data_IF_969450982417
#
_entry.id   IF_969450982417
#
_cell.length_a   1.000
_cell.length_b   1.000
_cell.length_c   1.000
_cell.angle_alpha   90.00
_cell.angle_beta   90.00
_cell.angle_gamma   90.00
#
_symmetry.space_group_name_H-M   'P 1'
#
loop_
_entity.id
_entity.type
_entity.pdbx_description
1 polymer ?
#
# COMPACT_ATOMS: atom_id res chain seq x y z
N UNK A 1 1.79 64.12 18.83
CA UNK A 1 1.41 62.80 19.19
C UNK A 1 0.71 61.77 18.48
N UNK A 2 0.38 62.33 17.24
CA UNK A 2 -0.01 61.26 16.00
C UNK A 2 1.27 60.16 15.41
N UNK A 3 2.41 60.52 15.56
CA UNK A 3 3.70 59.98 15.23
C UNK A 3 4.07 58.54 16.36
N UNK A 4 3.89 58.86 17.17
CA UNK A 4 3.65 57.50 18.36
C UNK A 4 2.36 56.08 18.34
N UNK A 5 1.56 56.89 17.32
CA UNK A 5 0.55 55.93 17.43
C UNK A 5 0.76 54.59 16.12
N UNK A 6 1.62 55.38 15.11
CA UNK A 6 1.68 54.82 14.07
C UNK A 6 3.54 54.07 14.21
N UNK A 7 4.47 53.76 15.19
CA UNK A 7 5.20 53.59 15.63
C UNK A 7 4.55 51.94 16.57
N UNK A 8 3.57 52.07 17.28
CA UNK A 8 2.70 51.21 18.26
C UNK A 8 2.12 50.14 17.18
N UNK A 9 1.41 50.75 15.99
CA UNK A 9 0.78 49.98 15.07
C UNK A 9 1.59 49.11 14.30
N UNK A 10 2.95 49.77 13.63
CA UNK A 10 3.91 48.63 13.62
C UNK A 10 4.85 47.88 13.79
N UNK A 11 4.64 48.13 15.12
CA UNK A 11 5.65 46.94 15.99
C UNK A 11 4.37 46.11 16.30
N UNK A 12 3.46 46.56 16.68
CA UNK A 12 2.19 45.50 16.48
C UNK A 12 2.23 44.31 15.32
N UNK A 13 2.13 44.97 14.04
CA UNK A 13 2.12 44.49 12.78
C UNK A 13 3.48 43.50 12.46
N UNK A 14 4.49 43.98 12.82
CA UNK A 14 5.72 43.56 12.47
C UNK A 14 5.90 41.93 13.57
N UNK A 15 5.17 42.35 15.41
CA UNK A 15 5.08 41.14 15.99
C UNK A 15 4.08 40.21 15.58
N UNK A 16 3.12 40.33 15.36
CA UNK A 16 1.98 38.79 14.54
C UNK A 16 2.82 38.57 13.48
N UNK A 17 3.83 39.13 12.34
CA UNK A 17 4.31 38.94 11.52
C UNK A 17 5.47 37.40 12.12
N UNK A 18 6.00 37.51 12.83
CA UNK A 18 7.21 36.32 13.58
C UNK A 18 6.73 35.37 13.97
N UNK A 19 5.20 35.44 14.52
CA UNK A 19 4.44 34.39 15.10
C UNK A 19 4.27 33.08 14.10
N UNK A 20 4.13 33.90 12.62
CA UNK A 20 3.46 32.58 11.98
C UNK A 20 4.96 31.82 11.47
N UNK A 21 5.75 31.78 11.34
CA UNK A 21 7.52 31.15 11.15
C UNK A 21 7.76 29.80 11.70
N UNK A 22 7.04 30.03 12.98
CA UNK A 22 7.11 28.98 14.10
C UNK A 22 6.42 28.06 14.27
N UNK A 23 5.22 28.14 13.35
CA UNK A 23 4.57 26.92 12.95
C UNK A 23 5.42 25.91 12.46
N UNK A 24 6.17 24.88 12.63
CA UNK A 24 6.37 23.92 12.52
C UNK A 24 5.34 22.77 12.43
N UNK A 25 4.54 22.29 10.84
CA UNK A 25 3.63 21.12 10.61
C UNK A 25 3.87 20.13 11.51
N UNK A 26 3.28 19.95 12.31
CA UNK A 26 3.44 18.70 13.14
C UNK A 26 2.99 17.85 12.14
N UNK A 27 3.65 16.82 11.71
CA UNK A 27 3.62 16.06 10.67
C UNK A 27 2.18 15.38 10.70
N UNK A 28 1.42 15.63 9.48
CA UNK A 28 0.44 15.12 9.01
C UNK A 28 0.60 13.55 9.23
N UNK A 29 -0.23 12.67 10.07
CA UNK A 29 0.28 11.10 9.94
C UNK A 29 -0.45 10.84 8.56
N UNK A 30 1.00 10.66 8.68
CA UNK A 30 0.91 9.82 7.15
C UNK A 30 -0.18 8.42 6.95
N UNK A 31 -1.24 8.54 6.31
CA UNK A 31 -2.17 7.37 6.70
C UNK A 31 -1.51 6.20 5.93
N UNK A 32 -1.70 5.38 6.72
CA UNK A 32 -1.37 3.94 5.62
C UNK A 32 -1.95 3.98 4.55
N UNK A 33 -0.82 3.60 3.33
CA UNK A 33 -1.43 3.17 1.85
C UNK A 33 -1.18 1.78 1.83
N UNK A 34 -2.73 0.90 1.26
CA UNK A 34 -2.61 -0.24 1.72
C UNK A 34 -1.77 -1.04 0.40
N UNK A 35 -1.23 -1.96 0.48
CA UNK A 35 -0.87 -3.18 -0.19
C UNK A 35 -1.83 -3.01 -1.77
N UNK A 36 -0.80 -3.25 -3.34
CA UNK A 36 -1.30 -2.79 -4.19
C UNK A 36 -0.89 -4.76 -5.10
N UNK A 37 -1.76 -4.70 -5.68
CA UNK A 37 -1.22 -5.96 -6.86
C UNK A 37 -0.52 -4.85 -8.29
N UNK A 38 0.50 -5.43 -8.40
CA UNK A 38 1.45 -4.89 -9.23
C UNK A 38 1.62 -5.59 -10.21
N UNK A 39 0.98 -6.81 -11.04
CA UNK A 39 1.23 -7.39 -11.92
C UNK A 39 -0.17 -6.41 -12.91
N UNK A 40 0.43 -6.61 -14.21
CA UNK A 40 -0.62 -6.11 -15.25
C UNK A 40 -2.08 -6.96 -15.62
N UNK A 41 -2.01 -8.14 -15.26
CA UNK A 41 -2.64 -9.28 -15.69
C UNK A 41 -3.27 -10.12 -14.35
N UNK A 42 -4.01 -10.72 -14.49
CA UNK A 42 -5.20 -11.32 -13.49
C UNK A 42 -5.05 -13.26 -14.28
N UNK A 43 -5.01 -12.96 -15.20
CA UNK A 43 -4.67 -14.50 -16.03
C UNK A 43 -3.19 -14.89 -15.96
N UNK A 44 -3.38 -16.09 -16.24
CA UNK A 44 -1.60 -16.89 -16.08
C UNK A 44 -1.99 -17.98 -16.98
N UNK A 45 -1.23 -18.34 -17.85
CA UNK A 45 -1.24 -19.95 -18.47
C UNK A 45 0.46 -20.38 -18.23
N UNK A 46 0.00 -22.06 -17.81
CA UNK A 46 1.50 -22.40 -17.87
C UNK A 46 1.54 -24.15 -18.62
N UNK A 47 2.08 -24.81 -18.29
CA UNK A 47 1.98 -26.09 -19.39
C UNK A 47 2.74 -27.21 -18.41
N UNK A 48 3.70 -26.89 -17.45
CA UNK A 48 3.67 -27.96 -16.27
C UNK A 48 3.62 -27.91 -15.08
N UNK A 49 4.41 -26.57 -14.59
CA UNK A 49 3.79 -26.23 -13.19
C UNK A 49 3.73 -24.48 -13.16
N UNK A 50 2.55 -24.19 -12.01
CA UNK A 50 2.26 -22.92 -11.69
C UNK A 50 3.42 -22.35 -10.65
N UNK A 51 4.32 -21.19 -10.22
CA UNK A 51 4.75 -20.45 -9.30
C UNK A 51 4.49 -19.17 -9.84
N UNK A 52 4.45 -18.29 -8.34
CA UNK A 52 4.23 -17.10 -8.27
C UNK A 52 4.68 -16.40 -7.35
N UNK A 53 6.26 -15.98 -7.20
CA UNK A 53 6.40 -15.04 -6.39
C UNK A 53 5.99 -13.76 -5.66
N UNK A 54 5.00 -13.88 -4.47
CA UNK A 54 4.01 -12.99 -4.20
C UNK A 54 4.96 -11.71 -4.18
N UNK A 55 5.85 -11.68 -3.90
CA UNK A 55 7.04 -10.83 -2.83
C UNK A 55 6.83 -9.78 -4.15
N UNK A 56 6.92 -9.71 -5.42
CA UNK A 56 6.97 -9.26 -6.57
C UNK A 56 5.63 -8.86 -6.97
N UNK A 57 4.73 -9.81 -6.83
CA UNK A 57 3.19 -9.88 -7.01
C UNK A 57 2.63 -8.51 -6.19
N UNK A 58 2.81 -8.09 -5.15
CA UNK A 58 2.46 -7.18 -4.77
C UNK A 58 3.53 -6.06 -4.50
N UNK A 59 2.76 -5.34 -4.08
CA UNK A 59 3.87 -3.25 -3.10
C UNK A 59 2.78 -3.14 -2.39
N UNK A 60 3.92 -2.75 -1.29
CA UNK A 60 3.55 -1.74 -0.17
C UNK A 60 4.03 -0.21 -0.51
N UNK A 61 2.93 0.58 -0.42
CA UNK A 61 3.49 2.24 -1.37
C UNK A 61 4.12 2.74 -0.04
N UNK A 62 4.32 2.48 1.17
CA UNK A 62 4.82 2.72 2.68
C UNK A 62 6.14 2.00 2.67
N UNK A 63 6.76 0.68 2.31
CA UNK A 63 7.68 -0.20 2.42
C UNK A 63 7.38 -1.12 3.19
N UNK A 64 6.40 -1.33 4.01
CA UNK A 64 5.66 -2.06 5.08
C UNK A 64 6.06 -3.49 4.50
N UNK A 65 6.58 -4.57 5.55
CA UNK A 65 6.58 -6.17 5.37
C UNK A 65 5.17 -6.86 5.40
N UNK A 66 4.83 -7.48 3.60
CA UNK A 66 3.41 -8.09 3.23
C UNK A 66 3.78 -9.52 4.05
N UNK A 67 2.72 -10.09 3.88
CA UNK A 67 2.06 -11.46 4.83
C UNK A 67 1.25 -12.14 4.14
N UNK A 68 1.30 -12.64 3.15
CA UNK A 68 0.32 -13.63 2.50
C UNK A 68 -0.49 -14.88 3.04
N UNK A 69 -2.16 -15.41 2.41
CA UNK A 69 -2.84 -16.17 2.71
C UNK A 69 -3.48 -16.07 1.18
N UNK A 70 -3.72 -17.72 1.05
CA UNK A 70 -3.95 -18.02 -0.57
C UNK A 70 -5.25 -18.85 -0.52
N UNK A 71 -6.41 -18.89 -0.82
CA UNK A 71 -7.39 -19.65 -1.05
C UNK A 71 -7.88 -20.33 -2.23
N UNK A 72 -7.71 -21.34 -2.44
CA UNK A 72 -7.97 -21.44 -3.87
C UNK A 72 -9.66 -22.22 -4.03
N UNK A 73 -10.22 -21.79 -5.12
CA UNK A 73 -11.13 -22.39 -5.55
C UNK A 73 -12.15 -23.71 -5.29
N UNK A 74 -13.12 -23.93 -4.93
CA UNK A 74 -13.26 -25.93 -4.87
C UNK A 74 -12.96 -26.65 -6.15
N UNK A 75 -12.61 -27.37 -5.80
CA UNK A 75 -11.39 -28.13 -6.78
C UNK A 75 -10.42 -28.03 -7.15
N UNK A 76 -10.02 -27.06 -7.02
CA UNK A 76 -8.43 -26.96 -7.24
C UNK A 76 -7.18 -26.56 -6.08
N UNK A 77 -5.98 -27.10 -6.42
CA UNK A 77 -4.78 -27.04 -5.13
C UNK A 77 -3.97 -26.02 -6.00
N UNK A 78 -4.00 -25.37 -4.82
CA UNK A 78 -2.56 -23.88 -4.85
C UNK A 78 -3.00 -23.98 -3.02
N UNK A 79 -1.41 -23.71 -3.14
CA UNK A 79 -0.96 -23.43 -1.86
C UNK A 79 0.32 -22.57 -1.65
N UNK A 80 0.85 -22.46 -0.65
CA UNK A 80 1.87 -21.24 -0.28
C UNK A 80 2.92 -21.65 0.25
N UNK A 81 4.43 -21.63 -0.09
CA UNK A 81 5.44 -22.21 0.42
C UNK A 81 6.58 -21.10 0.11
N UNK A 82 6.86 -20.62 1.12
CA UNK A 82 7.80 -19.06 1.55
C UNK A 82 7.46 -18.02 0.41
N UNK A 83 6.30 -17.53 0.69
CA UNK A 83 5.33 -16.51 -0.08
C UNK A 83 5.70 -16.49 -1.76
N UNK A 84 5.77 -17.94 -2.11
CA UNK A 84 5.55 -18.22 -3.93
C UNK A 84 4.00 -18.70 -3.53
N UNK A 85 3.10 -18.26 -4.48
CA UNK A 85 1.94 -19.16 -4.32
C UNK A 85 2.60 -20.18 -5.50
N UNK A 86 2.00 -21.34 -5.36
CA UNK A 86 2.24 -22.59 -5.95
C UNK A 86 0.61 -23.34 -6.40
N UNK A 87 0.76 -24.05 -7.29
CA UNK A 87 -0.84 -24.21 -7.81
C UNK A 87 -0.34 -25.47 -8.95
N UNK A 88 -1.60 -26.36 -8.69
CA UNK A 88 -1.53 -27.49 -9.29
C UNK A 88 -3.05 -27.68 -9.96
N UNK A 89 -3.31 -27.46 -11.39
CA UNK A 89 -4.27 -27.61 -11.66
C UNK A 89 -4.68 -26.21 -12.68
N UNK A 90 -5.52 -26.21 -13.66
CA UNK A 90 -6.78 -24.75 -13.60
C UNK A 90 -7.50 -24.67 -13.10
N UNK A 91 -7.94 -23.46 -12.72
CA UNK A 91 -8.83 -22.81 -11.75
C UNK A 91 -8.68 -21.55 -10.98
N UNK A 92 -9.12 -20.81 -9.84
CA UNK A 92 -9.08 -19.56 -9.52
C UNK A 92 -8.79 -19.63 -8.11
N UNK A 93 -7.57 -18.48 -7.58
CA UNK A 93 -6.87 -18.80 -6.26
C UNK A 93 -6.95 -17.47 -6.05
N UNK A 94 -7.45 -17.49 -4.47
CA UNK A 94 -7.76 -15.37 -3.72
C UNK A 94 -6.54 -15.38 -2.97
N UNK A 95 -6.06 -14.57 -3.44
CA UNK A 95 -4.35 -14.25 -2.80
C UNK A 95 -4.44 -13.01 -2.42
N UNK A 96 -4.35 -13.12 -0.53
CA UNK A 96 -4.54 -11.81 0.01
C UNK A 96 -3.41 -11.77 1.15
N UNK A 97 -3.08 -10.50 0.96
CA UNK A 97 -2.03 -9.55 1.23
C UNK A 97 -2.60 -8.20 2.38
N UNK A 98 -1.53 -8.82 3.70
CA UNK A 98 -1.68 -7.72 4.46
C UNK A 98 -0.30 -7.06 5.23
N UNK A 99 -0.44 -5.68 5.13
CA UNK A 99 0.53 -4.68 6.15
C UNK A 99 0.67 -5.06 7.44
N UNK A 100 -0.25 -5.55 8.29
CA UNK A 100 -0.44 -5.44 9.36
C UNK A 100 -1.40 -4.76 10.12
N UNK A 101 -1.90 -3.61 8.86
CA UNK A 101 -2.51 -2.46 9.12
C UNK A 101 -3.87 -2.10 7.96
N UNK A 102 -3.68 -3.06 6.92
CA UNK A 102 -4.50 -3.08 5.77
C UNK A 102 -4.50 -4.11 5.44
N UNK A 103 -5.80 -4.67 4.05
CA UNK A 103 -5.72 -5.87 3.84
C UNK A 103 -6.37 -5.92 2.44
N UNK A 104 -5.73 -6.61 1.29
CA UNK A 104 -6.00 -6.46 -0.01
C UNK A 104 -6.55 -7.79 -0.35
N UNK A 105 -7.38 -7.83 -1.06
CA UNK A 105 -7.70 -9.68 -1.79
C UNK A 105 -7.75 -9.22 -3.41
N UNK A 106 -7.04 -10.20 -4.02
CA UNK A 106 -6.86 -10.27 -5.29
C UNK A 106 -6.90 -12.06 -5.75
N UNK A 107 -8.15 -12.13 -6.95
CA UNK A 107 -8.60 -12.99 -7.51
C UNK A 107 -7.50 -13.45 -8.39
N UNK A 108 -6.87 -14.39 -8.95
CA UNK A 108 -6.19 -14.54 -10.35
C UNK A 108 -6.54 -15.82 -10.46
N UNK A 109 -6.81 -16.36 -11.73
CA UNK A 109 -6.86 -17.09 -12.69
C UNK A 109 -5.75 -17.90 -13.42
N UNK A 110 -5.59 -19.59 -13.03
CA UNK A 110 -4.87 -20.49 -13.49
C UNK A 110 -5.45 -21.01 -14.79
N UNK A 111 -4.42 -21.00 -15.77
CA UNK A 111 -5.10 -21.90 -16.92
C UNK A 111 -3.43 -22.85 -16.97
N UNK A 112 -3.82 -24.17 -17.54
CA UNK A 112 -3.32 -25.23 -18.01
C UNK A 112 -3.27 -24.94 -19.69
N UNK A 113 -2.51 -25.32 -20.20
CA UNK A 113 -2.15 -25.26 -22.06
C UNK A 113 -2.27 -26.02 -22.25
#
# INVERSE_FOLDING_TARGET
>A
MKELWYFVLMVLMLGVLACFTSMTPTGAFVANLPPKWDYPTDEFSYDESFSLDLNTAFFDPDGNPLSFSVSPSEGFTAGLYDNVLVALGEGQVTITASDGNSVVSKTIKVLKN
#
